data_IF_790617039492
#
_entry.id   IF_790617039492
#
_cell.length_a   1.000
_cell.length_b   1.000
_cell.length_c   1.000
_cell.angle_alpha   90.00
_cell.angle_beta   90.00
_cell.angle_gamma   90.00
#
_symmetry.space_group_name_H-M   'P 1'
#
loop_
_entity.id
_entity.type
_entity.pdbx_description
1 polymer ?
#
# COMPACT_ATOMS: atom_id res chain seq x y z
N UNK A 1 58.19 -16.58 10.30
CA UNK A 1 58.46 -17.76 9.99
C UNK A 1 58.03 -17.87 8.34
N UNK A 2 58.43 -16.71 7.13
CA UNK A 2 57.56 -16.71 6.25
C UNK A 2 58.32 -17.65 5.18
N UNK A 3 57.86 -17.54 3.99
CA UNK A 3 57.98 -18.66 2.66
C UNK A 3 58.95 -18.43 1.88
N UNK A 4 60.01 -19.32 1.15
CA UNK A 4 60.13 -19.13 0.29
C UNK A 4 59.26 -19.01 -1.34
N UNK A 5 59.72 -17.46 -1.68
CA UNK A 5 59.62 -17.82 -3.42
C UNK A 5 60.48 -18.32 -4.48
N UNK A 6 59.58 -18.54 -5.35
CA UNK A 6 60.25 -18.79 -7.15
C UNK A 6 59.21 -19.20 -8.04
N UNK A 7 59.20 -18.33 -9.13
CA UNK A 7 59.89 -17.26 -10.34
C UNK A 7 60.16 -18.58 -10.74
N UNK A 8 60.06 -18.10 -12.41
CA UNK A 8 60.10 -16.53 -12.92
C UNK A 8 59.18 -16.61 -14.28
N UNK A 9 58.83 -15.46 -15.12
CA UNK A 9 58.49 -15.19 -16.32
C UNK A 9 59.53 -16.15 -17.61
N UNK A 10 58.83 -16.21 -18.24
CA UNK A 10 59.26 -15.76 -19.80
C UNK A 10 58.63 -16.24 -20.95
N UNK A 11 58.00 -14.74 -21.65
CA UNK A 11 58.02 -14.63 -23.00
C UNK A 11 56.88 -15.03 -24.41
N UNK A 12 56.66 -13.94 -25.62
CA UNK A 12 55.47 -14.19 -26.14
C UNK A 12 56.54 -15.50 -27.09
N UNK A 13 55.67 -15.80 -27.92
CA UNK A 13 55.47 -15.52 -29.54
C UNK A 13 54.37 -16.01 -30.29
N UNK A 14 53.55 -15.32 -30.87
CA UNK A 14 53.59 -14.77 -32.27
C UNK A 14 52.81 -15.37 -33.76
N UNK A 15 51.83 -14.98 -33.79
CA UNK A 15 51.40 -14.90 -35.79
C UNK A 15 50.81 -15.97 -36.04
N UNK A 16 49.37 -15.94 -35.78
CA UNK A 16 48.34 -15.82 -37.34
C UNK A 16 48.73 -16.48 -38.70
N UNK A 17 47.87 -17.37 -39.23
CA UNK A 17 46.91 -17.34 -40.15
C UNK A 17 46.23 -17.75 -41.41
N UNK A 18 45.06 -17.83 -41.54
CA UNK A 18 44.43 -18.63 -42.95
C UNK A 18 43.96 -20.05 -42.87
N UNK A 19 43.42 -20.47 -43.89
CA UNK A 19 42.34 -20.03 -44.21
C UNK A 19 41.57 -21.48 -45.41
N UNK A 20 39.89 -21.23 -45.76
CA UNK A 20 39.40 -22.35 -46.32
C UNK A 20 38.60 -23.03 -45.78
N UNK A 21 37.46 -24.01 -45.80
CA UNK A 21 36.49 -23.72 -47.20
C UNK A 21 35.53 -24.44 -46.95
N UNK A 22 34.11 -24.53 -47.79
CA UNK A 22 32.84 -25.15 -47.54
C UNK A 22 31.47 -24.59 -47.22
N UNK A 23 31.28 -24.36 -48.99
CA UNK A 23 29.47 -23.98 -49.03
C UNK A 23 28.66 -25.08 -49.24
N UNK A 24 27.22 -25.14 -48.02
CA UNK A 24 26.38 -25.66 -48.95
C UNK A 24 25.00 -25.99 -47.85
N UNK A 25 24.08 -25.07 -47.72
CA UNK A 25 22.85 -25.91 -47.11
C UNK A 25 21.87 -24.48 -46.81
N UNK A 26 20.91 -23.90 -47.72
CA UNK A 26 19.89 -22.98 -47.65
C UNK A 26 18.79 -24.23 -47.48
N UNK A 27 17.70 -23.39 -46.53
CA UNK A 27 16.19 -23.75 -46.69
C UNK A 27 15.39 -25.06 -46.05
N UNK A 28 15.40 -23.91 -43.97
CA UNK A 28 14.20 -24.23 -43.69
C UNK A 28 13.78 -23.25 -41.96
N UNK A 29 12.56 -22.53 -42.93
CA UNK A 29 12.67 -21.12 -41.85
C UNK A 29 11.18 -20.44 -42.23
N UNK A 30 10.60 -20.85 -42.72
CA UNK A 30 9.09 -20.01 -42.90
C UNK A 30 7.85 -20.19 -42.43
N UNK A 31 7.29 -21.28 -40.86
CA UNK A 31 6.78 -22.05 -40.67
C UNK A 31 6.25 -21.51 -39.13
N UNK A 32 6.94 -20.82 -38.39
CA UNK A 32 7.02 -19.80 -37.08
C UNK A 32 5.99 -18.69 -37.25
N UNK A 33 5.88 -17.94 -38.54
CA UNK A 33 5.54 -16.53 -38.24
C UNK A 33 3.86 -16.47 -38.33
N UNK A 34 3.02 -17.76 -38.41
CA UNK A 34 1.64 -17.39 -38.87
C UNK A 34 0.78 -17.72 -37.45
N UNK A 35 1.31 -18.31 -35.97
CA UNK A 35 0.96 -18.11 -35.02
C UNK A 35 0.87 -17.62 -34.07
N UNK A 36 1.36 -16.37 -34.07
CA UNK A 36 1.29 -15.41 -32.58
C UNK A 36 -0.04 -14.50 -33.28
N UNK A 37 -0.16 -14.01 -34.16
CA UNK A 37 -1.25 -13.46 -34.86
C UNK A 37 -3.05 -13.89 -33.96
N UNK A 38 -2.72 -15.35 -33.86
CA UNK A 38 -4.58 -15.78 -33.55
C UNK A 38 -4.68 -15.67 -32.11
N UNK A 39 -3.66 -15.45 -31.06
CA UNK A 39 -4.34 -15.68 -29.74
C UNK A 39 -4.25 -13.82 -29.49
N UNK A 40 -3.82 -12.91 -30.02
CA UNK A 40 -4.38 -11.67 -29.97
C UNK A 40 -5.35 -11.57 -30.16
N UNK A 41 -6.03 -11.59 -30.85
CA UNK A 41 -7.59 -11.24 -31.54
C UNK A 41 -8.78 -11.63 -30.08
N UNK A 42 -8.94 -12.46 -29.64
CA UNK A 42 -9.85 -13.10 -28.55
C UNK A 42 -9.87 -12.26 -27.29
N UNK A 43 -8.36 -11.38 -26.89
CA UNK A 43 -8.23 -10.74 -25.72
C UNK A 43 -8.87 -9.27 -25.39
N UNK A 44 -8.76 -8.65 -26.82
CA UNK A 44 -9.70 -7.34 -27.52
C UNK A 44 -11.36 -7.58 -26.93
N UNK A 45 -11.81 -8.87 -27.93
CA UNK A 45 -13.24 -8.85 -27.56
C UNK A 45 -13.84 -9.56 -26.04
N UNK A 46 -12.95 -9.61 -25.60
CA UNK A 46 -13.13 -9.52 -23.66
C UNK A 46 -12.95 -8.62 -23.18
N UNK A 47 -12.33 -7.25 -23.55
CA UNK A 47 -12.20 -6.20 -22.97
C UNK A 47 -13.57 -5.41 -22.93
N UNK A 48 -13.66 -5.44 -24.35
CA UNK A 48 -15.06 -4.26 -24.85
C UNK A 48 -16.62 -5.48 -24.47
N UNK A 49 -16.64 -6.86 -24.33
CA UNK A 49 -17.28 -7.49 -23.93
C UNK A 49 -17.96 -7.02 -21.94
N UNK A 50 -16.59 -6.70 -21.41
CA UNK A 50 -16.41 -6.60 -19.95
C UNK A 50 -16.39 -4.99 -19.74
N UNK A 51 -16.39 -4.43 -20.31
CA UNK A 51 -17.09 -2.68 -20.66
C UNK A 51 -18.74 -2.78 -20.84
N UNK A 52 -19.07 -3.87 -21.99
CA UNK A 52 -20.41 -3.64 -21.51
C UNK A 52 -21.13 -4.37 -21.02
N UNK A 53 -20.44 -5.05 -20.08
CA UNK A 53 -21.05 -5.62 -18.93
C UNK A 53 -20.73 -4.95 -17.64
N UNK A 54 -20.04 -3.79 -17.31
CA UNK A 54 -19.77 -2.92 -16.81
C UNK A 54 -20.88 -1.59 -16.68
N UNK A 55 -21.32 -1.51 -18.04
CA UNK A 55 -21.81 -0.43 -18.36
C UNK A 55 -23.42 -1.53 -17.95
N UNK A 56 -23.45 -2.50 -18.64
CA UNK A 56 -25.00 -3.03 -18.03
C UNK A 56 -25.36 -3.21 -16.33
N UNK A 57 -24.20 -3.63 -16.35
CA UNK A 57 -24.49 -4.19 -14.03
C UNK A 57 -24.52 -2.36 -13.47
N UNK A 58 -23.94 -1.06 -14.12
CA UNK A 58 -23.94 0.36 -13.94
C UNK A 58 -25.48 0.71 -14.19
N UNK A 59 -25.98 0.12 -15.25
CA UNK A 59 -27.59 0.70 -15.19
C UNK A 59 -28.39 -0.24 -14.57
N UNK A 60 -28.30 -1.52 -14.59
CA UNK A 60 -28.73 -1.87 -13.47
C UNK A 60 -28.78 -1.99 -12.17
N UNK A 61 -27.58 -1.79 -11.47
CA UNK A 61 -27.73 -0.64 -10.14
C UNK A 61 -28.33 0.05 -9.77
N UNK A 62 -28.22 1.28 -10.90
CA UNK A 62 -29.02 2.92 -11.03
C UNK A 62 -30.17 2.28 -11.20
N UNK A 63 -30.86 1.27 -12.05
CA UNK A 63 -32.51 0.93 -12.20
C UNK A 63 -32.78 0.68 -11.05
N UNK A 64 -32.17 -0.66 -9.99
CA UNK A 64 -32.20 -1.01 -8.75
C UNK A 64 -31.90 0.01 -7.49
N UNK A 65 -31.69 0.80 -7.69
CA UNK A 65 -31.33 2.32 -6.82
C UNK A 65 -32.39 3.23 -6.98
N UNK A 66 -32.99 3.77 -8.19
CA UNK A 66 -33.83 4.42 -8.39
C UNK A 66 -35.44 3.30 -8.52
N UNK A 67 -35.56 1.76 -8.22
CA UNK A 67 -36.65 1.52 -7.65
C UNK A 67 -36.74 1.25 -5.93
N UNK A 68 -35.41 1.54 -5.60
CA UNK A 68 -35.21 1.39 -4.13
C UNK A 68 -35.59 2.63 -2.74
N UNK A 69 -35.29 3.57 -3.78
CA UNK A 69 -36.08 5.17 -3.56
C UNK A 69 -37.55 5.00 -4.28
N UNK A 70 -38.06 4.62 -4.96
CA UNK A 70 -39.19 4.54 -5.25
C UNK A 70 -40.45 4.02 -4.78
N UNK A 71 -39.85 2.71 -3.98
CA UNK A 71 -40.45 1.72 -3.22
C UNK A 71 -40.28 2.83 -1.79
N UNK A 72 -39.47 3.18 -1.25
CA UNK A 72 -39.27 4.28 -0.24
C UNK A 72 -40.32 4.98 0.21
N UNK A 73 -40.52 5.90 -0.87
CA UNK A 73 -41.97 7.19 -1.05
C UNK A 73 -43.11 6.18 -1.08
N UNK A 74 -43.45 5.41 -1.10
CA UNK A 74 -44.24 4.55 -1.50
C UNK A 74 -45.07 3.09 -0.42
N UNK A 75 -44.66 3.46 0.76
CA UNK A 75 -45.23 2.72 2.05
C UNK A 75 -45.28 3.24 3.08
N UNK A 76 -46.72 4.46 3.55
CA UNK A 76 -46.64 4.95 4.24
C UNK A 76 -48.41 4.14 5.13
N UNK A 77 -47.72 3.69 6.49
CA UNK A 77 -49.12 2.80 7.20
C UNK A 77 -48.55 1.58 7.38
N UNK A 78 -48.36 0.81 8.35
CA UNK A 78 -49.06 0.24 9.69
C UNK A 78 -47.84 -0.10 10.99
N UNK A 79 -48.75 -0.32 12.10
CA UNK A 79 -48.44 -0.57 12.54
C UNK A 79 -48.01 -2.21 13.49
N UNK A 80 -47.21 -2.29 14.59
CA UNK A 80 -47.59 -3.57 15.44
C UNK A 80 -47.17 -4.75 15.26
N UNK A 81 -47.02 -5.87 16.35
CA UNK A 81 -46.42 -6.01 17.40
C UNK A 81 -45.66 -7.12 17.43
N UNK A 82 -43.95 -7.27 18.00
CA UNK A 82 -43.84 -8.21 19.13
C UNK A 82 -42.88 -9.32 19.33
N UNK A 83 -42.38 -9.19 20.56
CA UNK A 83 -41.65 -10.67 21.08
C UNK A 83 -40.52 -11.34 20.49
N UNK A 84 -39.36 -11.64 21.14
CA UNK A 84 -39.07 -11.79 22.54
C UNK A 84 -37.51 -11.75 22.36
N UNK A 85 -36.84 -11.31 23.14
CA UNK A 85 -36.75 -11.42 25.04
C UNK A 85 -35.87 -10.03 25.23
N UNK A 86 -35.57 -9.68 26.62
CA UNK A 86 -35.28 -8.95 27.62
C UNK A 86 -35.16 -10.57 28.52
N UNK A 87 -34.12 -10.78 29.58
CA UNK A 87 -33.93 -10.86 30.55
C UNK A 87 -32.30 -11.53 31.30
N UNK A 88 -31.79 -10.60 31.87
CA UNK A 88 -30.59 -11.12 33.14
C UNK A 88 -30.11 -10.11 33.44
N UNK A 89 -30.92 -9.33 34.03
CA UNK A 89 -30.72 -8.61 35.38
C UNK A 89 -31.73 -8.76 35.93
N UNK A 90 -31.03 -8.80 37.75
CA UNK A 90 -31.87 -8.86 38.88
C UNK A 90 -31.96 -10.57 39.59
N UNK A 91 -30.83 -10.89 40.06
CA UNK A 91 -30.43 -11.42 41.53
C UNK A 91 -29.31 -11.42 42.15
N UNK A 92 -28.90 -10.77 43.41
CA UNK A 92 -29.35 -11.54 44.41
C UNK A 92 -28.94 -9.77 45.46
N UNK A 93 -29.99 -9.17 45.56
CA UNK A 93 -29.78 -7.77 47.22
C UNK A 93 -31.02 -7.63 48.46
N UNK A 94 -30.51 -8.42 49.39
CA UNK A 94 -31.23 -7.84 50.49
C UNK A 94 -30.77 -8.81 51.09
N UNK A 95 -30.10 -8.88 52.68
CA UNK A 95 -30.34 -7.80 53.66
C UNK A 95 -28.81 -7.69 54.86
N UNK A 96 -28.47 -7.13 55.58
CA UNK A 96 -29.31 -5.27 55.82
C UNK A 96 -28.01 -4.46 56.10
N UNK A 97 -27.38 -3.79 56.90
CA UNK A 97 -26.45 -2.99 57.37
C UNK A 97 -24.95 -3.43 58.02
N UNK A 98 -24.46 -2.36 57.44
CA UNK A 98 -22.75 -2.53 58.27
C UNK A 98 -21.87 -1.22 57.97
N UNK A 99 -21.86 -0.28 58.78
CA UNK A 99 -21.05 0.89 58.41
C UNK A 99 -19.06 0.92 58.49
N UNK A 100 -18.61 1.14 57.83
CA UNK A 100 -16.96 1.47 57.95
C UNK A 100 -17.01 2.27 56.11
N UNK A 101 -15.97 2.93 56.74
CA UNK A 101 -15.31 4.21 55.84
C UNK A 101 -14.43 3.32 54.93
N UNK A 102 -14.43 3.52 53.28
CA UNK A 102 -13.16 3.61 52.40
C UNK A 102 -13.17 3.54 51.28
N UNK A 103 -13.17 4.47 50.94
CA UNK A 103 -12.83 5.41 49.17
C UNK A 103 -12.39 4.26 48.20
N UNK A 104 -13.22 2.83 47.60
CA UNK A 104 -12.42 2.39 46.72
C UNK A 104 -12.07 3.75 45.24
N UNK A 105 -10.84 3.11 44.81
CA UNK A 105 -10.09 4.04 43.85
C UNK A 105 -11.08 3.35 42.93
N UNK A 106 -12.25 4.07 42.07
CA UNK A 106 -12.55 3.77 40.70
C UNK A 106 -11.27 3.76 39.33
N UNK A 107 -10.77 2.93 39.34
CA UNK A 107 -9.56 2.55 38.25
C UNK A 107 -10.35 2.98 37.05
N UNK A 108 -9.45 4.19 36.43
CA UNK A 108 -9.71 4.75 34.66
C UNK A 108 -9.08 4.01 33.99
N UNK A 109 -10.09 2.87 33.55
CA UNK A 109 -9.84 1.92 32.14
C UNK A 109 -9.64 2.93 31.02
N UNK A 110 -8.95 2.91 30.24
CA UNK A 110 -8.19 3.66 28.93
C UNK A 110 -9.29 2.77 27.85
N UNK A 111 -10.55 2.93 27.98
CA UNK A 111 -11.38 2.03 26.87
C UNK A 111 -11.56 2.89 25.84
N UNK A 112 -10.55 2.12 24.45
CA UNK A 112 -10.42 2.70 23.18
C UNK A 112 -11.88 2.06 22.21
N UNK A 113 -13.19 2.62 21.99
CA UNK A 113 -13.70 2.26 21.16
C UNK A 113 -13.46 2.75 20.18
N UNK A 114 -13.73 1.77 19.55
CA UNK A 114 -13.60 2.03 17.68
C UNK A 114 -14.86 2.14 17.08
N UNK A 115 -15.24 3.16 16.66
CA UNK A 115 -16.66 3.64 15.62
C UNK A 115 -16.20 4.16 14.55
N UNK A 116 -17.11 3.52 13.87
CA UNK A 116 -16.41 3.44 12.04
C UNK A 116 -17.73 4.36 11.51
N UNK A 117 -18.33 4.70 12.00
CA UNK A 117 -19.69 5.86 11.37
C UNK A 117 -18.82 7.15 11.34
N UNK A 118 -18.53 7.91 10.05
CA UNK A 118 -17.96 9.00 10.09
C UNK A 118 -18.78 9.81 9.02
N UNK A 119 -18.74 11.32 9.15
CA UNK A 119 -19.49 11.83 9.09
C UNK A 119 -18.28 12.62 7.77
N UNK A 120 -19.20 12.73 6.56
CA UNK A 120 -18.27 13.36 5.66
C UNK A 120 -17.96 15.11 5.70
N UNK A 121 -16.75 15.43 5.97
CA UNK A 121 -16.47 16.70 6.49
C UNK A 121 -14.87 17.12 6.05
N UNK A 122 -14.85 17.35 4.78
CA UNK A 122 -13.49 17.53 4.27
C UNK A 122 -12.41 18.89 5.16
N UNK A 123 -11.76 18.48 5.82
CA UNK A 123 -11.08 19.07 6.58
C UNK A 123 -9.50 19.54 6.08
N UNK A 124 -8.88 20.79 5.84
CA UNK A 124 -7.55 21.11 6.07
C UNK A 124 -6.31 19.92 6.55
N UNK A 125 -5.80 19.82 5.86
CA UNK A 125 -4.54 19.05 6.98
C UNK A 125 -3.73 19.95 7.87
N UNK A 126 -3.06 20.15 8.74
CA UNK A 126 -2.06 20.64 9.59
C UNK A 126 -0.98 21.13 8.52
N UNK A 127 -0.19 22.11 9.37
CA UNK A 127 1.10 21.82 8.44
C UNK A 127 2.11 21.00 8.94
N UNK A 128 2.36 21.13 10.29
CA UNK A 128 3.28 20.22 10.84
C UNK A 128 2.48 18.40 9.73
N UNK A 129 1.53 18.19 9.65
CA UNK A 129 1.31 17.16 9.03
C UNK A 129 1.69 17.22 7.37
N UNK A 130 2.02 18.08 6.68
CA UNK A 130 1.94 17.94 5.83
C UNK A 130 4.10 18.00 5.73
N UNK A 131 4.27 18.70 6.01
CA UNK A 131 5.36 18.62 6.40
C UNK A 131 6.50 16.92 6.57
N UNK A 132 5.79 16.30 7.67
CA UNK A 132 5.79 14.99 8.19
C UNK A 132 5.58 14.15 6.73
N UNK A 133 4.41 14.42 5.69
CA UNK A 133 4.32 13.92 5.04
C UNK A 133 4.94 13.96 3.79
N UNK A 134 5.72 15.06 3.27
CA UNK A 134 6.42 15.61 2.60
C UNK A 134 8.18 14.68 2.90
N UNK A 135 8.36 14.65 4.26
CA UNK A 135 9.23 13.81 4.50
C UNK A 135 9.47 12.84 4.25
N UNK A 136 8.37 11.91 4.55
CA UNK A 136 8.05 10.65 4.51
C UNK A 136 8.03 9.67 2.87
N UNK A 137 7.70 11.36 2.04
CA UNK A 137 7.19 10.54 0.74
C UNK A 137 8.17 11.37 -0.49
N UNK A 138 8.72 11.97 0.20
CA UNK A 138 10.00 12.78 -0.61
C UNK A 138 9.31 13.08 -2.06
N UNK A 139 8.68 14.57 -1.58
CA UNK A 139 7.58 15.05 -2.65
C UNK A 139 8.65 16.31 -2.64
N UNK A 140 8.17 16.62 -4.18
CA UNK A 140 9.31 17.47 -4.79
C UNK A 140 10.58 17.28 -4.56
N UNK A 141 11.23 16.48 -4.77
CA UNK A 141 12.41 15.37 -4.76
C UNK A 141 12.71 14.60 -5.73
N UNK A 142 14.16 14.61 -6.23
CA UNK A 142 13.76 13.75 -7.44
C UNK A 142 14.12 11.95 -7.24
N UNK A 143 14.26 12.10 -6.11
CA UNK A 143 14.59 10.62 -5.26
C UNK A 143 13.09 10.13 -4.73
N UNK A 144 12.35 10.52 -5.00
CA UNK A 144 10.65 10.46 -4.72
C UNK A 144 10.36 8.98 -4.69
N UNK A 145 10.73 8.56 -5.63
CA UNK A 145 10.48 6.52 -6.23
C UNK A 145 11.63 5.92 -5.40
N UNK A 146 12.03 6.63 -4.19
CA UNK A 146 13.23 5.67 -3.76
C UNK A 146 12.87 5.58 -2.00
N UNK A 147 11.61 5.61 -1.88
CA UNK A 147 10.63 4.83 -0.24
C UNK A 147 11.02 3.33 -0.24
N UNK A 148 12.08 2.98 0.32
CA UNK A 148 12.70 1.28 0.09
C UNK A 148 11.34 0.49 1.12
N UNK A 149 10.48 0.33 0.77
CA UNK A 149 9.66 -0.25 1.60
C UNK A 149 9.56 -1.78 1.39
N UNK A 150 10.02 -2.48 0.84
CA UNK A 150 9.95 -3.63 0.81
C UNK A 150 10.63 -4.61 1.65
N UNK A 151 11.92 -3.86 2.41
CA UNK A 151 12.42 -4.51 3.94
C UNK A 151 11.62 -4.20 4.85
N UNK A 152 11.21 -3.27 5.04
CA UNK A 152 9.98 -3.49 6.20
C UNK A 152 8.96 -3.99 5.93
N UNK A 153 8.39 -4.49 4.46
CA UNK A 153 7.25 -4.90 4.61
C UNK A 153 8.15 -6.72 4.72
N UNK A 154 9.32 -7.41 4.45
CA UNK A 154 9.62 -8.37 4.53
C UNK A 154 9.37 -9.11 6.00
N UNK A 155 9.85 -7.96 7.45
CA UNK A 155 9.71 -8.00 8.35
C UNK A 155 8.29 -8.44 9.11
N UNK A 156 6.96 -8.33 8.14
CA UNK A 156 5.51 -8.33 8.69
C UNK A 156 4.77 -9.52 7.78
N UNK A 157 5.36 -9.84 6.67
CA UNK A 157 5.04 -10.76 5.62
C UNK A 157 5.57 -12.29 6.61
N UNK A 158 4.21 -13.05 6.78
CA UNK A 158 4.45 -14.47 7.88
C UNK A 158 3.34 -14.84 6.89
N UNK A 159 3.29 -16.06 7.34
CA UNK A 159 2.54 -17.35 6.58
C UNK A 159 2.09 -18.29 7.28
N UNK A 160 0.51 -18.69 7.86
CA UNK A 160 -0.46 -18.06 6.82
C UNK A 160 -0.94 -16.94 7.32
N UNK A 161 -1.56 -15.90 6.40
CA UNK A 161 -2.53 -14.73 6.59
C UNK A 161 -1.89 -13.95 6.57
N UNK A 162 -0.67 -13.52 6.86
CA UNK A 162 0.05 -12.17 6.58
C UNK A 162 0.73 -11.85 5.76
N UNK A 163 0.21 -12.61 4.46
CA UNK A 163 1.17 -12.67 2.90
C UNK A 163 -0.09 -12.92 2.19
N UNK A 164 -0.04 -12.61 0.41
CA UNK A 164 -1.03 -12.09 0.05
C UNK A 164 -1.50 -13.73 -0.28
N UNK A 165 -2.61 -14.06 -0.67
CA UNK A 165 -2.91 -16.00 -0.63
C UNK A 165 -2.54 -16.36 -2.32
N UNK A 166 -2.25 -17.61 -2.32
CA UNK A 166 -2.07 -17.96 -3.19
C UNK A 166 -3.35 -18.77 -4.37
N UNK A 167 -3.47 -18.33 -5.30
CA UNK A 167 -4.21 -19.03 -6.27
C UNK A 167 -4.36 -20.54 -6.04
N UNK A 168 -5.93 -21.48 -5.73
CA UNK A 168 -5.54 -22.50 -6.02
C UNK A 168 -5.45 -23.32 -7.61
N UNK A 169 -4.57 -24.10 -7.53
CA UNK A 169 -4.00 -24.64 -9.09
C UNK A 169 -4.91 -24.66 -9.85
N UNK A 170 -6.66 -24.96 -9.67
CA UNK A 170 -7.68 -25.48 -10.37
C UNK A 170 -7.60 -24.05 -11.59
N UNK A 171 -7.29 -22.97 -10.66
CA UNK A 171 -7.94 -21.42 -11.63
C UNK A 171 -6.64 -20.47 -11.56
N UNK A 172 -5.60 -21.01 -11.16
CA UNK A 172 -3.94 -20.36 -11.31
C UNK A 172 -3.88 -19.93 -12.37
N UNK A 173 -4.34 -20.60 -13.72
CA UNK A 173 -4.48 -20.41 -15.08
C UNK A 173 -5.03 -19.14 -16.00
N UNK A 174 -6.01 -18.73 -14.82
CA UNK A 174 -6.80 -17.67 -15.14
C UNK A 174 -7.33 -16.22 -14.31
N UNK A 175 -6.07 -16.49 -13.21
CA UNK A 175 -5.18 -15.44 -11.83
C UNK A 175 -4.41 -14.65 -13.28
N UNK A 176 -4.95 -13.29 -13.18
CA UNK A 176 -3.62 -11.92 -14.09
C UNK A 176 -3.67 -11.19 -12.98
N UNK A 177 -4.16 -10.87 -11.63
CA UNK A 177 -4.57 -9.78 -10.68
C UNK A 177 -2.92 -9.83 -10.21
N UNK A 178 -1.69 -9.97 -10.34
CA UNK A 178 -0.69 -9.53 -9.77
C UNK A 178 -0.07 -8.32 -9.28
N UNK A 179 -0.38 -7.05 -9.62
CA UNK A 179 -0.88 -6.07 -8.82
C UNK A 179 -1.70 -5.62 -8.18
N UNK A 180 -2.68 -6.39 -8.06
CA UNK A 180 -3.80 -6.58 -6.60
C UNK A 180 -3.11 -7.52 -5.68
N UNK A 181 -2.47 -8.53 -6.26
CA UNK A 181 -1.22 -9.50 -4.97
C UNK A 181 -0.88 -9.01 -4.60
N UNK A 182 0.03 -7.80 -4.95
CA UNK A 182 1.27 -7.39 -4.44
C UNK A 182 0.40 -5.80 -3.29
N UNK A 183 -0.78 -5.44 -3.80
CA UNK A 183 -1.16 -4.47 -2.55
C UNK A 183 -1.82 -5.33 -1.52
N UNK A 184 -2.83 -6.84 -1.96
CA UNK A 184 -3.22 -7.52 -0.34
C UNK A 184 -2.08 -7.77 0.49
N UNK A 185 -0.76 -8.37 -0.28
CA UNK A 185 0.57 -8.16 -0.02
C UNK A 185 0.97 -7.06 1.22
N UNK A 186 0.70 -5.72 0.64
CA UNK A 186 0.94 -4.88 1.50
C UNK A 186 -0.05 -4.59 2.56
N UNK A 187 -0.94 -4.87 2.17
CA UNK A 187 -1.81 -4.75 3.27
C UNK A 187 -1.98 -5.88 4.24
N UNK A 188 -1.83 -7.16 4.28
CA UNK A 188 -1.39 -8.02 5.30
C UNK A 188 -0.34 -7.66 5.86
N UNK A 189 0.65 -7.49 5.67
CA UNK A 189 1.98 -6.84 6.38
C UNK A 189 1.20 -5.74 7.24
N UNK A 190 1.05 -4.38 6.26
CA UNK A 190 0.08 -3.87 7.57
C UNK A 190 -0.54 -4.30 8.49
N UNK A 191 -1.52 -5.02 8.24
CA UNK A 191 -2.36 -5.82 9.46
C UNK A 191 -1.71 -6.51 10.57
N UNK A 192 0.03 -7.55 10.24
CA UNK A 192 0.49 -7.80 11.07
C UNK A 192 1.34 -7.24 11.67
N UNK A 193 2.03 -5.70 11.34
CA UNK A 193 2.83 -4.51 12.06
C UNK A 193 1.67 -3.93 13.14
N UNK A 194 0.30 -3.42 12.44
CA UNK A 194 -1.01 -3.41 13.33
C UNK A 194 -1.43 -4.31 14.58
N UNK A 195 -1.08 -5.05 14.76
CA UNK A 195 -1.52 -6.54 15.83
C UNK A 195 -0.05 -6.25 16.56
N UNK A 196 1.18 -6.13 16.18
CA UNK A 196 2.76 -5.94 16.49
C UNK A 196 2.74 -4.43 17.34
N UNK A 197 2.02 -3.85 16.66
CA UNK A 197 2.36 -2.48 17.62
C UNK A 197 1.01 -2.66 18.16
N UNK A 198 -0.20 -3.21 18.30
CA UNK A 198 -1.32 -3.03 19.25
C UNK A 198 -0.76 -4.06 20.72
N UNK A 199 -0.08 -5.36 20.75
CA UNK A 199 0.44 -5.50 21.38
C UNK A 199 1.93 -5.12 22.39
N UNK A 200 2.78 -4.24 21.49
CA UNK A 200 3.90 -3.57 21.82
C UNK A 200 3.21 -2.45 22.79
N UNK A 201 2.05 -1.67 22.35
CA UNK A 201 1.47 -0.63 23.12
C UNK A 201 0.73 -1.66 24.55
N UNK A 202 0.38 -2.56 24.15
CA UNK A 202 -0.68 -3.20 25.51
C UNK A 202 0.88 -3.44 26.84
N UNK A 203 1.51 -3.96 26.08
CA UNK A 203 2.81 -4.19 26.88
C UNK A 203 3.73 -3.27 27.76
N UNK A 204 3.99 -1.99 26.97
CA UNK A 204 4.47 -0.91 27.41
C UNK A 204 3.15 -0.35 28.41
N UNK A 205 2.20 -0.48 28.55
CA UNK A 205 0.98 0.16 29.37
C UNK A 205 1.24 -1.07 30.64
N UNK A 206 1.12 -2.00 30.29
CA UNK A 206 1.81 -3.02 31.78
C UNK A 206 2.78 -2.71 32.16
N UNK A 207 4.05 -1.99 31.48
CA UNK A 207 5.08 -2.33 32.29
C UNK A 207 5.33 -0.47 32.61
N UNK A 208 4.11 0.73 32.42
CA UNK A 208 4.32 1.61 33.22
C UNK A 208 3.26 1.75 34.32
N UNK A 209 2.08 1.01 34.69
CA UNK A 209 1.28 0.25 35.37
C UNK A 209 2.02 0.07 36.95
N UNK A 210 3.15 -1.44 36.30
CA UNK A 210 4.18 -1.95 37.19
C UNK A 210 5.07 -0.89 38.07
N UNK A 211 5.64 0.00 36.97
CA UNK A 211 6.59 1.27 37.37
C UNK A 211 6.26 1.46 38.69
N UNK A 212 4.72 1.82 37.98
CA UNK A 212 3.61 2.96 39.02
C UNK A 212 3.96 2.58 40.56
N UNK A 213 3.32 1.14 40.55
CA UNK A 213 3.01 0.74 41.50
C UNK A 213 4.32 0.21 42.88
N UNK A 214 5.30 0.28 41.77
CA UNK A 214 6.68 0.11 42.95
C UNK A 214 6.93 1.37 43.49
N UNK A 215 6.27 2.59 43.11
CA UNK A 215 7.11 3.99 43.20
C UNK A 215 6.48 4.37 44.51
N UNK A 216 7.36 4.92 45.89
CA UNK A 216 6.04 5.42 46.83
C UNK A 216 5.79 6.99 46.82
N UNK A 217 6.23 7.85 45.60
CA UNK A 217 6.58 9.23 45.26
C UNK A 217 6.54 9.46 44.12
N UNK A 218 5.47 9.79 43.14
CA UNK A 218 6.10 10.19 41.48
C UNK A 218 5.53 11.66 41.77
N UNK A 219 6.63 12.35 40.45
CA UNK A 219 6.90 13.33 39.96
C UNK A 219 6.05 13.26 38.69
N UNK A 220 5.31 14.58 38.11
CA UNK A 220 5.14 14.28 36.68
C UNK A 220 6.06 14.29 35.62
N UNK A 221 7.10 14.80 36.05
CA UNK A 221 9.07 14.62 35.15
C UNK A 221 9.23 12.94 35.12
N UNK A 222 8.74 12.58 36.22
CA UNK A 222 9.13 11.29 35.85
C UNK A 222 8.63 10.21 35.09
N UNK A 223 6.73 10.53 35.71
CA UNK A 223 6.01 9.82 34.83
C UNK A 223 6.33 10.02 33.33
N UNK A 224 6.20 11.30 32.90
CA UNK A 224 7.09 11.74 31.29
C UNK A 224 8.30 11.05 30.71
N UNK A 225 9.10 10.79 31.40
CA UNK A 225 10.40 10.47 31.55
C UNK A 225 10.23 8.83 31.29
N UNK A 226 9.43 8.31 31.94
CA UNK A 226 8.92 6.75 31.67
C UNK A 226 8.58 6.45 30.45
N UNK A 227 7.40 7.31 29.64
CA UNK A 227 6.40 7.24 29.02
C UNK A 227 7.18 7.27 27.59
N UNK A 228 8.35 8.08 27.59
CA UNK A 228 9.42 8.59 26.32
C UNK A 228 10.36 7.04 26.68
N UNK A 229 10.87 7.04 27.61
CA UNK A 229 11.98 5.66 27.84
C UNK A 229 11.09 4.26 27.03
N UNK A 230 9.58 4.08 27.17
CA UNK A 230 9.08 2.71 26.86
C UNK A 230 8.22 3.38 25.43
N UNK A 231 7.88 4.06 25.15
CA UNK A 231 7.33 4.43 23.90
C UNK A 231 7.90 5.71 22.85
N UNK A 232 8.88 6.31 23.07
CA UNK A 232 9.53 7.29 22.44
C UNK A 232 11.35 6.74 21.89
N UNK A 233 11.91 5.84 22.88
CA UNK A 233 12.99 5.62 22.60
C UNK A 233 13.31 5.02 21.53
N UNK A 234 14.43 5.11 20.77
CA UNK A 234 14.99 4.55 19.28
C UNK A 234 15.19 2.84 19.52
N UNK A 235 15.30 2.41 20.78
CA UNK A 235 15.24 0.57 20.64
C UNK A 235 13.88 0.73 21.14
N UNK A 236 12.56 1.09 21.54
CA UNK A 236 11.12 0.85 21.78
C UNK A 236 10.69 0.14 20.10
N UNK A 237 10.25 -1.22 20.20
CA UNK A 237 9.65 -1.85 19.48
C UNK A 237 8.08 -1.43 19.09
N UNK A 238 7.63 -0.41 19.64
CA UNK A 238 6.12 0.51 19.41
C UNK A 238 6.70 1.66 18.41
N UNK A 239 7.37 1.70 18.66
CA UNK A 239 8.23 3.79 17.70
C UNK A 239 8.27 2.47 16.68
N UNK A 240 9.61 1.61 16.38
CA UNK A 240 10.14 0.94 14.95
C UNK A 240 9.13 0.77 14.62
N UNK A 241 7.54 -0.07 14.31
CA UNK A 241 6.82 -0.37 14.14
C UNK A 241 5.87 0.79 13.25
N UNK A 242 5.73 1.32 14.11
CA UNK A 242 5.12 2.61 14.09
C UNK A 242 5.87 3.93 12.83
N UNK A 243 7.26 3.63 12.86
CA UNK A 243 7.86 4.01 11.52
C UNK A 243 7.69 3.00 10.21
N UNK A 244 8.06 1.86 10.71
CA UNK A 244 7.85 0.46 9.47
C UNK A 244 6.50 0.83 8.64
N UNK A 245 5.47 1.04 9.42
CA UNK A 245 3.86 1.19 8.99
C UNK A 245 3.86 2.54 8.34
N UNK A 246 4.52 3.29 8.89
CA UNK A 246 4.33 4.80 7.68
C UNK A 246 5.20 4.41 6.49
N UNK A 247 6.39 3.76 6.44
CA UNK A 247 7.36 3.12 5.43
C UNK A 247 6.61 2.15 4.42
N UNK A 248 6.03 1.46 4.90
CA UNK A 248 5.33 0.31 3.89
C UNK A 248 4.02 1.54 3.21
N UNK A 249 3.36 2.26 3.99
CA UNK A 249 1.80 2.82 3.26
C UNK A 249 2.94 4.02 2.48
N UNK A 250 3.84 4.59 2.82
CA UNK A 250 4.72 5.91 1.76
C UNK A 250 5.21 5.12 0.41
N UNK A 251 6.03 4.32 1.23
CA UNK A 251 6.10 3.50 -0.44
C UNK A 251 5.28 2.40 -1.33
N UNK A 252 4.04 2.50 -0.74
CA UNK A 252 2.84 1.71 -1.39
C UNK A 252 2.40 2.83 -2.39
N UNK A 253 2.25 3.83 -1.92
CA UNK A 253 1.78 5.11 -2.54
C UNK A 253 2.91 5.74 -3.57
N UNK A 254 3.84 5.86 -3.16
CA UNK A 254 4.62 5.90 -4.25
C UNK A 254 5.07 4.81 -4.96
N UNK A 255 4.80 3.63 -4.68
CA UNK A 255 4.84 2.85 -6.35
C UNK A 255 3.74 2.52 -7.20
N UNK A 256 2.42 3.50 -6.60
CA UNK A 256 1.40 3.46 -7.43
C UNK A 256 1.44 4.86 -8.30
N UNK A 257 2.23 6.13 -7.15
CA UNK A 257 2.05 7.13 -8.44
C UNK A 257 2.85 6.84 -9.97
N UNK A 258 4.39 6.12 -9.46
CA UNK A 258 5.09 5.65 -10.45
C UNK A 258 4.24 4.75 -11.30
N UNK A 259 3.51 3.94 -10.69
CA UNK A 259 2.45 3.08 -11.81
C UNK A 259 1.67 4.18 -12.53
N UNK A 260 0.90 5.02 -12.56
CA UNK A 260 0.17 6.02 -12.41
C UNK A 260 0.64 6.93 -13.73
N UNK A 261 2.08 7.94 -13.03
CA UNK A 261 2.89 8.59 -13.83
C UNK A 261 3.40 7.33 -15.31
N UNK A 262 3.77 6.22 -15.43
CA UNK A 262 4.68 5.63 -16.30
C UNK A 262 3.34 5.12 -17.40
N UNK A 263 2.23 5.15 -16.75
CA UNK A 263 1.04 4.83 -17.56
C UNK A 263 0.81 5.85 -18.30
N UNK A 264 0.74 6.73 -18.34
CA UNK A 264 0.91 8.78 -18.58
C UNK A 264 1.48 8.61 -19.47
N UNK A 265 3.19 8.36 -19.46
CA UNK A 265 4.39 8.37 -20.34
C UNK A 265 4.34 7.41 -21.11
N UNK A 266 3.54 6.39 -21.63
CA UNK A 266 3.09 5.77 -22.51
C UNK A 266 2.61 6.65 -23.58
N UNK A 267 1.40 7.40 -23.37
CA UNK A 267 0.58 8.45 -24.16
C UNK A 267 2.04 9.53 -25.28
N UNK A 268 3.53 9.83 -24.23
CA UNK A 268 4.46 10.39 -25.17
C UNK A 268 5.45 9.90 -26.23
N UNK A 269 5.02 10.55 -27.47
CA UNK A 269 6.06 9.59 -28.49
C UNK A 269 7.40 9.65 -28.78
N UNK A 270 7.72 10.61 -28.31
CA UNK A 270 8.97 11.58 -28.22
C UNK A 270 9.81 10.72 -27.32
N UNK A 271 11.18 10.06 -26.53
CA UNK A 271 11.61 9.59 -26.18
C UNK A 271 11.96 10.33 -25.09
N UNK A 272 12.60 11.25 -25.71
CA UNK A 272 13.61 12.43 -24.86
C UNK A 272 12.73 13.34 -24.28
N UNK A 273 11.57 13.45 -24.80
CA UNK A 273 10.37 14.51 -24.04
C UNK A 273 9.98 13.33 -22.79
N UNK A 274 9.82 11.97 -23.31
CA UNK A 274 9.25 11.25 -21.64
C UNK A 274 10.39 11.16 -20.56
N UNK A 275 11.82 11.19 -21.43
CA UNK A 275 12.30 10.67 -20.45
C UNK A 275 12.66 12.15 -19.69
N UNK A 276 12.58 13.11 -19.95
CA UNK A 276 12.54 14.97 -19.34
C UNK A 276 11.30 14.62 -18.75
N UNK A 277 9.73 14.21 -18.87
CA UNK A 277 8.86 14.20 -18.35
C UNK A 277 9.25 13.17 -16.69
N UNK A 278 9.97 11.79 -16.81
CA UNK A 278 10.22 11.55 -15.96
C UNK A 278 10.58 11.91 -15.36
N UNK A 279 11.48 13.37 -15.08
CA UNK A 279 12.27 13.72 -14.06
C UNK A 279 11.69 14.79 -13.39
N UNK A 280 10.90 15.15 -13.88
CA UNK A 280 9.57 15.94 -12.79
C UNK A 280 9.20 15.57 -11.64
N UNK A 281 9.66 16.00 -10.23
CA UNK A 281 8.85 15.21 -9.34
C UNK A 281 7.55 15.43 -9.03
N UNK A 282 6.54 14.15 -8.17
CA UNK A 282 5.59 14.81 -8.05
C UNK A 282 5.16 15.72 -6.44
N UNK A 283 4.44 16.65 -6.27
CA UNK A 283 4.02 17.64 -5.64
C UNK A 283 2.90 16.78 -4.03
N UNK A 284 2.76 17.06 -3.17
CA UNK A 284 2.06 16.29 -2.68
C UNK A 284 0.25 16.46 -2.91
N UNK A 285 0.46 17.53 -4.31
CA UNK A 285 -1.67 17.74 -4.88
C UNK A 285 -1.29 17.07 -6.45
N UNK A 286 -0.23 16.98 -6.55
CA UNK A 286 0.08 17.13 -8.30
C UNK A 286 0.97 15.54 -8.43
N UNK A 287 0.56 14.93 -9.82
CA UNK A 287 1.17 13.75 -10.31
C UNK A 287 3.28 14.19 -10.86
N UNK A 288 2.98 15.68 -11.62
CA UNK A 288 3.82 15.96 -11.66
C UNK A 288 3.92 17.72 -11.18
N UNK A 289 5.38 17.98 -10.88
CA UNK A 289 5.14 19.14 -10.87
C UNK A 289 5.09 20.45 -11.74
N UNK A 290 3.61 21.53 -10.89
CA UNK A 290 2.95 22.04 -12.55
C UNK A 290 3.32 23.08 -13.13
N UNK A 291 4.37 23.92 -12.20
CA UNK A 291 5.62 24.42 -13.15
C UNK A 291 6.51 24.21 -14.05
N UNK A 292 6.89 22.91 -13.84
CA UNK A 292 8.12 22.00 -14.71
C UNK A 292 7.12 21.37 -15.48
N UNK A 293 6.23 20.89 -15.31
CA UNK A 293 5.46 20.49 -16.41
C UNK A 293 5.01 21.19 -17.06
N UNK A 294 4.42 22.73 -17.09
CA UNK A 294 3.94 23.86 -18.11
C UNK A 294 5.34 24.07 -18.74
N UNK A 295 6.25 24.80 -18.31
CA UNK A 295 7.49 25.00 -18.79
C UNK A 295 7.53 23.81 -19.98
N UNK A 296 7.84 22.70 -19.95
CA UNK A 296 8.51 21.68 -20.45
C UNK A 296 7.43 21.36 -21.87
N UNK A 297 5.74 21.12 -21.27
CA UNK A 297 5.18 21.62 -23.11
C UNK A 297 5.18 22.48 -23.47
N UNK A 298 5.03 23.81 -23.13
CA UNK A 298 4.94 24.96 -23.81
C UNK A 298 6.34 24.60 -24.44
N UNK A 299 7.96 24.53 -24.06
CA UNK A 299 9.17 24.63 -24.62
C UNK A 299 9.20 23.14 -26.00
N UNK A 300 7.79 21.85 -25.96
CA UNK A 300 8.48 21.01 -26.99
C UNK A 300 6.59 21.68 -27.81
N UNK A 301 6.23 22.98 -27.62
CA UNK A 301 5.22 23.12 -28.50
C UNK A 301 3.82 22.91 -28.51
N UNK A 302 3.54 22.43 -27.09
CA UNK A 302 2.22 22.29 -26.64
C UNK A 302 1.49 21.13 -26.68
N UNK A 303 0.46 20.63 -25.44
CA UNK A 303 0.18 19.57 -24.93
C UNK A 303 0.02 18.36 -26.12
N UNK A 304 -1.00 18.56 -27.55
CA UNK A 304 -1.17 17.55 -28.14
C UNK A 304 0.29 17.73 -29.33
N UNK A 305 1.31 18.20 -28.85
CA UNK A 305 2.75 17.43 -29.81
C UNK A 305 3.10 16.76 -29.07
N UNK A 306 3.46 16.88 -27.15
CA UNK A 306 3.86 16.10 -26.43
C UNK A 306 3.52 14.69 -26.13
N UNK A 307 2.18 14.97 -26.07
CA UNK A 307 1.06 13.74 -25.94
C UNK A 307 -0.05 13.00 -26.71
N UNK A 308 0.03 11.81 -27.50
CA UNK A 308 -0.45 11.53 -28.37
C UNK A 308 -1.51 10.89 -27.57
N UNK A 309 -2.90 10.67 -28.25
CA UNK A 309 -4.42 9.46 -27.79
C UNK A 309 -3.69 8.10 -27.59
N UNK A 310 -4.08 7.45 -26.39
CA UNK A 310 -3.36 6.28 -26.55
C UNK A 310 -4.22 5.33 -28.21
N UNK A 311 -3.00 4.49 -28.95
CA UNK A 311 -4.01 4.36 -30.05
C UNK A 311 -4.78 3.13 -30.47
N UNK A 312 -6.37 3.72 -30.36
CA UNK A 312 -6.73 2.51 -30.75
C UNK A 312 -6.72 1.86 -31.88
N UNK A 313 -6.10 0.47 -31.49
CA UNK A 313 -5.44 -0.17 -32.33
C UNK A 313 -6.81 -1.14 -33.30
N UNK A 314 -7.19 -0.85 -34.20
CA UNK A 314 -8.43 -1.70 -35.02
C UNK A 314 -7.72 -2.83 -35.15
#
# INVERSE_FOLDING_TARGET
MDPPRGGSEYDESSRSSSSSSGRRGRKRSRSRRRQHHRRHRSSKSRLSRLEYAFEKISKEVSEMHAHFISNRESHDGDAVPGIISSDLESTCSRVEQGVVTGEQSVGKNIELKFETTLKNETTRSSEAHLELLNKLQHFDSPDWHQVRFSDAQKLYNSTPGFVELESNDLIKSFDRTRALQISERSIAAITHALIIQYDSLKEGLNMLVSWLNDQAEITADAICDKINEIFTNEESTYLKVNLHILQMICGRRADIIQQRRDAILTCVPNLFTRESLRKIPPTNEHLFNEVQLSELISKHGGLFKVFSHPKSTQ
#
